data_IF_124962318299
#
_entry.id   IF_124962318299
#
_cell.length_a   1.000
_cell.length_b   1.000
_cell.length_c   1.000
_cell.angle_alpha   90.00
_cell.angle_beta   90.00
_cell.angle_gamma   90.00
#
_symmetry.space_group_name_H-M   'P 1'
#
loop_
_entity.id
_entity.type
_entity.pdbx_description
1 polymer ?
#
# COMPACT_ATOMS: atom_id res chain seq x y z
N UNK A 1 10.19 -7.73 -9.10
CA UNK A 1 10.16 -7.59 -7.54
C UNK A 1 8.82 -8.57 -7.70
N UNK A 2 8.97 -9.01 -5.91
CA UNK A 2 7.91 -10.35 -5.75
C UNK A 2 6.87 -9.66 -4.95
N UNK A 3 5.58 -10.28 -5.75
CA UNK A 3 3.90 -9.71 -4.76
C UNK A 3 3.92 -10.43 -3.89
N UNK A 4 2.95 -10.08 -3.36
CA UNK A 4 2.47 -11.30 -2.09
C UNK A 4 0.84 -11.46 -2.55
N UNK A 5 0.08 -12.65 -2.21
CA UNK A 5 -1.74 -13.49 -2.13
C UNK A 5 -1.86 -12.99 -0.75
N UNK A 6 -1.10 -13.38 0.50
CA UNK A 6 -1.59 -13.31 2.02
C UNK A 6 -0.32 -12.52 2.54
N UNK A 7 -0.93 -12.44 3.29
CA UNK A 7 -0.13 -11.50 4.75
C UNK A 7 0.45 -12.76 5.82
N UNK A 8 1.81 -13.45 4.86
CA UNK A 8 2.29 -14.15 5.96
C UNK A 8 3.17 -13.77 7.21
N UNK A 9 3.42 -14.23 8.23
CA UNK A 9 4.49 -14.23 9.24
C UNK A 9 5.82 -13.56 8.86
N UNK A 10 6.48 -14.72 7.69
CA UNK A 10 7.65 -13.95 6.53
C UNK A 10 7.55 -12.60 6.07
N UNK A 11 6.39 -12.06 5.73
CA UNK A 11 5.88 -10.97 5.05
C UNK A 11 5.90 -10.34 6.22
N UNK A 12 5.56 -10.03 7.27
CA UNK A 12 5.62 -9.24 8.69
C UNK A 12 7.08 -9.22 9.12
N UNK A 13 7.70 -9.30 8.97
CA UNK A 13 8.87 -10.27 9.38
C UNK A 13 9.96 -9.42 8.60
N UNK A 14 9.85 -9.57 7.42
CA UNK A 14 10.48 -9.07 6.17
C UNK A 14 10.24 -7.57 6.25
N UNK A 15 8.81 -7.28 5.63
CA UNK A 15 8.81 -5.65 5.63
C UNK A 15 7.82 -4.94 7.00
N UNK A 16 7.76 -5.41 7.86
CA UNK A 16 6.73 -4.46 9.11
C UNK A 16 8.13 -4.35 9.95
N UNK A 17 7.32 -2.47 10.43
CA UNK A 17 8.21 -1.80 11.15
C UNK A 17 9.55 -1.16 10.20
N UNK A 18 9.26 -0.35 9.23
CA UNK A 18 9.85 0.30 8.20
C UNK A 18 10.09 1.89 8.73
N UNK A 19 8.60 2.69 9.53
CA UNK A 19 8.87 3.82 9.87
C UNK A 19 8.41 3.64 11.07
N UNK A 20 7.26 2.63 11.65
CA UNK A 20 6.48 2.75 12.58
C UNK A 20 6.29 1.17 13.32
N UNK A 21 6.69 1.01 14.15
CA UNK A 21 6.36 0.16 14.72
C UNK A 21 5.16 -1.05 14.45
N UNK A 22 5.48 -2.21 13.68
CA UNK A 22 4.09 -2.85 13.73
C UNK A 22 3.28 -2.21 11.95
N UNK A 23 3.80 -1.52 11.61
CA UNK A 23 3.42 -1.01 10.34
C UNK A 23 4.02 -1.75 9.12
N UNK A 24 2.98 -2.20 8.01
CA UNK A 24 3.27 -2.76 7.22
C UNK A 24 3.37 -1.58 5.82
N UNK A 25 4.24 -1.09 4.97
CA UNK A 25 3.99 -0.56 3.98
C UNK A 25 3.61 -1.52 2.41
N UNK A 26 2.53 -0.93 1.61
CA UNK A 26 2.38 -1.93 0.34
C UNK A 26 2.37 -0.68 -0.80
N UNK A 27 2.26 -1.29 -1.99
CA UNK A 27 2.29 -0.99 -3.12
C UNK A 27 0.77 -1.55 -3.96
N UNK A 28 -0.49 -1.39 -4.31
CA UNK A 28 -1.21 -2.32 -5.00
C UNK A 28 -1.08 -1.75 -6.25
N UNK A 29 -0.83 -2.57 -7.15
CA UNK A 29 -1.49 -2.20 -8.65
C UNK A 29 -2.34 -2.71 -8.90
N UNK A 30 -3.39 -1.91 -9.13
CA UNK A 30 -4.98 -2.49 -9.74
C UNK A 30 -5.45 -2.91 -11.23
N UNK A 31 -3.85 -2.29 -11.64
CA UNK A 31 -4.10 -2.93 -13.00
C UNK A 31 -3.58 -3.94 -12.92
N UNK A 32 -2.86 -4.73 -12.61
CA UNK A 32 -1.80 -5.91 -12.58
C UNK A 32 -2.64 -6.76 -11.68
N UNK A 33 -3.34 -6.43 -10.47
CA UNK A 33 -4.08 -7.02 -9.50
C UNK A 33 -2.87 -7.80 -8.41
N UNK A 34 -1.83 -6.97 -8.71
CA UNK A 34 -0.83 -7.50 -7.13
C UNK A 34 -0.56 -6.46 -6.43
N UNK A 35 -0.05 -7.16 -5.44
CA UNK A 35 0.30 -6.33 -4.00
C UNK A 35 1.81 -6.42 -3.38
N UNK A 36 2.78 -5.32 -3.39
CA UNK A 36 3.66 -4.87 -2.90
C UNK A 36 4.29 -4.64 -1.84
N UNK A 37 4.82 -5.19 -0.78
CA UNK A 37 5.27 -5.04 0.20
C UNK A 37 6.75 -4.16 0.13
N UNK A 38 7.03 -2.78 0.42
CA UNK A 38 7.87 -1.64 0.17
C UNK A 38 8.79 -2.31 1.17
N UNK A 39 9.98 -2.40 0.68
CA UNK A 39 10.89 -2.63 1.34
C UNK A 39 11.48 -1.47 2.31
N UNK A 40 12.54 -1.83 3.72
CA UNK A 40 12.89 -1.03 4.46
C UNK A 40 13.63 0.29 4.43
N UNK A 41 14.47 -0.09 2.93
CA UNK A 41 15.33 1.05 2.16
C UNK A 41 14.58 2.31 1.32
N UNK A 42 13.48 2.05 1.14
CA UNK A 42 13.30 2.30 0.10
C UNK A 42 11.59 3.34 0.19
N UNK A 43 11.47 3.97 0.10
CA UNK A 43 10.32 5.25 0.28
C UNK A 43 9.25 4.76 -1.17
N UNK A 44 7.93 4.81 -0.68
CA UNK A 44 6.84 4.43 -1.86
C UNK A 44 7.24 4.92 -3.61
N UNK A 45 7.81 6.24 -3.63
CA UNK A 45 7.94 7.01 -4.52
C UNK A 45 9.23 6.37 -5.56
N UNK A 46 10.12 6.04 -4.76
CA UNK A 46 11.37 5.31 -5.02
C UNK A 46 10.88 3.50 -5.33
N UNK A 47 10.11 3.07 -5.09
CA UNK A 47 10.05 1.70 -4.89
C UNK A 47 8.64 1.96 -6.40
N UNK A 48 7.82 2.33 -6.65
CA UNK A 48 7.02 3.04 -7.55
C UNK A 48 7.83 3.23 -8.81
N UNK A 49 8.75 3.80 -8.87
CA UNK A 49 9.66 4.25 -9.86
C UNK A 49 10.37 2.85 -10.41
N UNK A 50 10.54 2.18 -9.61
CA UNK A 50 11.28 0.73 -9.78
C UNK A 50 10.13 -0.73 -10.54
N UNK A 51 8.91 -0.09 -9.85
CA UNK A 51 7.54 -1.11 -10.59
C UNK A 51 7.58 -1.23 -11.83
N UNK A 52 7.25 0.45 -12.10
CA UNK A 52 7.53 1.21 -13.58
C UNK A 52 8.70 1.30 -14.45
N UNK A 53 9.70 0.58 -13.71
CA UNK A 53 10.98 0.86 -14.44
C UNK A 53 10.84 2.03 -14.81
N UNK A 54 11.01 3.36 -14.40
CA UNK A 54 10.93 4.74 -14.77
C UNK A 54 12.00 5.19 -13.66
N UNK A 55 12.47 6.65 -14.04
CA UNK A 55 12.46 7.19 -13.15
C UNK A 55 12.31 8.80 -12.16
N UNK A 56 12.67 8.44 -11.06
CA UNK A 56 11.40 9.06 -10.03
C UNK A 56 11.42 10.63 -10.97
N UNK A 57 12.27 11.25 -11.29
CA UNK A 57 11.68 12.55 -12.13
C UNK A 57 10.79 12.29 -13.18
N UNK A 58 10.86 11.34 -14.35
CA UNK A 58 9.72 10.83 -15.02
C UNK A 58 8.40 10.66 -14.34
N UNK A 59 8.34 10.22 -13.21
CA UNK A 59 6.96 9.95 -12.56
C UNK A 59 6.62 11.70 -11.58
N UNK A 60 7.43 12.34 -11.40
CA UNK A 60 7.24 14.05 -10.98
C UNK A 60 6.59 14.78 -12.14
N UNK A 61 7.07 14.62 -13.20
CA UNK A 61 6.70 14.65 -14.57
C UNK A 61 5.45 14.46 -14.81
N UNK A 62 5.11 13.30 -14.67
CA UNK A 62 3.84 12.85 -15.06
C UNK A 62 3.47 12.07 -14.37
N UNK A 63 3.13 12.21 -13.33
CA UNK A 63 2.10 11.63 -11.99
C UNK A 63 1.36 10.43 -12.39
N UNK A 64 0.45 10.76 -13.73
CA UNK A 64 -0.35 9.65 -14.16
C UNK A 64 -0.25 8.45 -14.40
N UNK A 65 1.61 7.90 -14.69
CA UNK A 65 2.00 7.14 -14.76
C UNK A 65 1.71 5.87 -13.61
N UNK A 66 1.86 6.59 -12.65
CA UNK A 66 1.75 6.43 -11.25
C UNK A 66 0.32 6.06 -10.72
N UNK A 67 -0.57 6.84 -11.40
CA UNK A 67 -1.72 6.54 -11.23
C UNK A 67 -2.92 5.31 -10.86
N UNK A 68 -2.00 3.93 -11.25
CA UNK A 68 -2.26 2.76 -10.84
C UNK A 68 -1.81 1.94 -9.70
N UNK A 69 -0.61 2.85 -9.26
CA UNK A 69 -0.06 2.31 -7.94
C UNK A 69 -0.28 3.33 -7.08
N UNK A 70 -1.38 1.99 -5.73
CA UNK A 70 -1.91 2.71 -4.88
C UNK A 70 -0.97 2.19 -3.45
N UNK A 71 -1.09 3.34 -2.65
CA UNK A 71 -0.30 3.23 -1.85
C UNK A 71 -1.66 2.58 -1.18
N UNK A 72 -1.26 1.69 0.29
CA UNK A 72 -1.42 1.17 1.68
C UNK A 72 -0.39 0.97 2.48
N UNK A 73 -1.09 1.07 3.72
CA UNK A 73 -0.43 0.62 5.14
C UNK A 73 -1.46 -0.44 5.81
N UNK A 74 -0.81 -1.35 6.16
CA UNK A 74 -1.35 -2.14 7.33
C UNK A 74 -1.09 -1.69 8.87
N UNK A 75 -1.68 -1.39 10.12
CA UNK A 75 -1.34 -1.47 11.14
C UNK A 75 -1.41 -2.28 11.89
N UNK A 76 -0.38 -3.44 12.96
CA UNK A 76 -0.52 -4.07 13.22
C UNK A 76 -0.05 -3.80 14.85
N UNK A 77 -0.94 -4.74 15.95
CA UNK A 77 -0.52 -4.29 17.16
C UNK A 77 -1.02 -5.24 18.02
N UNK A 78 0.27 -5.89 18.87
CA UNK A 78 0.21 -7.35 19.54
C UNK A 78 -0.48 -8.77 18.37
N UNK A 79 0.37 -8.29 17.16
CA UNK A 79 -0.06 -9.99 16.38
C UNK A 79 -1.21 -9.45 15.99
N UNK A 80 -1.95 -8.58 15.81
CA UNK A 80 -3.59 -8.38 15.43
C UNK A 80 -3.55 -6.82 14.33
N UNK A 81 -4.52 -7.15 13.28
CA UNK A 81 -3.95 -5.75 12.29
C UNK A 81 -5.24 -4.97 13.15
N UNK A 82 -5.07 -3.67 13.38
CA UNK A 82 -6.00 -2.89 13.82
C UNK A 82 -6.41 -1.72 12.55
N UNK A 83 -6.31 -1.59 11.60
CA UNK A 83 -6.27 -0.90 10.46
C UNK A 83 -5.43 -1.00 9.44
N UNK A 84 -6.35 -0.75 8.62
CA UNK A 84 -5.50 -0.38 6.67
C UNK A 84 -6.17 0.85 6.85
N UNK A 85 -4.92 1.55 6.15
CA UNK A 85 -5.36 2.96 5.48
C UNK A 85 -4.87 2.85 3.91
N UNK A 86 -5.49 3.38 3.03
CA UNK A 86 -5.29 3.12 1.46
C UNK A 86 -5.59 4.34 0.96
N UNK A 87 -4.85 5.08 0.05
CA UNK A 87 -4.90 6.35 -0.82
C UNK A 87 -4.43 7.57 0.19
N UNK A 88 -3.31 7.16 1.32
CA UNK A 88 -2.45 7.87 1.53
C UNK A 88 -1.38 7.89 2.31
N UNK A 89 -0.45 8.48 1.11
CA UNK A 89 1.03 8.56 1.38
C UNK A 89 2.15 9.28 0.76
N UNK A 90 3.39 9.07 1.04
CA UNK A 90 4.35 10.15 0.10
C UNK A 90 4.56 10.06 -1.13
N UNK A 91 3.67 9.07 -1.57
CA UNK A 91 3.58 9.26 -2.96
C UNK A 91 2.26 10.24 -3.52
N UNK A 92 1.38 9.89 -3.02
CA UNK A 92 0.32 10.98 -3.15
C UNK A 92 0.91 12.04 -3.18
N UNK A 93 1.38 12.69 -1.67
CA UNK A 93 2.27 13.99 -1.35
C UNK A 93 3.01 14.45 -2.57
N UNK A 94 4.28 13.45 -2.36
CA UNK A 94 5.19 13.72 -3.42
C UNK A 94 5.14 13.55 -5.32
N UNK A 95 4.42 12.92 -5.68
CA UNK A 95 4.27 12.79 -6.81
C UNK A 95 2.77 13.63 -7.60
N UNK A 96 1.86 14.35 -6.46
CA UNK A 96 0.70 14.72 -7.08
C UNK A 96 -0.60 14.03 -7.35
N UNK A 97 -0.41 12.47 -7.63
CA UNK A 97 -1.37 11.35 -8.01
C UNK A 97 -2.46 11.97 -7.63
N UNK A 98 -3.14 11.59 -7.86
CA UNK A 98 -4.82 11.94 -7.77
C UNK A 98 -5.91 9.86 -8.39
N UNK A 99 -5.93 9.47 -7.74
CA UNK A 99 -6.40 8.11 -7.55
C UNK A 99 -7.99 8.48 -8.16
N UNK A 100 -8.52 7.49 -8.52
CA UNK A 100 -10.26 7.66 -8.79
C UNK A 100 -10.35 6.88 -7.82
N UNK A 101 -11.29 6.80 -7.04
CA UNK A 101 -12.63 6.41 -6.06
C UNK A 101 -12.48 4.92 -6.17
N UNK A 102 -12.76 4.72 -7.65
CA UNK A 102 -13.15 3.06 -7.63
C UNK A 102 -11.79 2.15 -7.79
N UNK A 103 -10.60 3.17 -7.82
CA UNK A 103 -9.74 2.69 -7.50
C UNK A 103 -9.07 2.12 -6.32
N UNK A 104 -9.21 3.26 -5.67
CA UNK A 104 -8.90 3.14 -4.01
C UNK A 104 -9.75 2.23 -3.09
N UNK A 105 -11.13 1.73 -3.96
CA UNK A 105 -12.12 0.98 -3.12
C UNK A 105 -11.39 -0.43 -3.56
N UNK A 106 -10.75 -0.87 -5.09
CA UNK A 106 -10.74 -1.82 -5.25
C UNK A 106 -8.99 -2.06 -4.61
N UNK A 107 -8.46 -1.10 -4.23
CA UNK A 107 -7.05 -1.52 -3.82
C UNK A 107 -7.23 -1.64 -2.00
N UNK A 108 -7.98 -0.93 -1.73
CA UNK A 108 -8.16 -1.56 -0.21
C UNK A 108 -9.57 -2.74 -0.19
N UNK A 109 -10.19 -3.43 -1.32
CA UNK A 109 -10.42 -4.45 -0.94
C UNK A 109 -9.56 -5.74 -1.30
N UNK A 110 -8.45 -5.25 -2.16
CA UNK A 110 -7.45 -6.46 -2.50
C UNK A 110 -6.62 -6.69 -1.00
N UNK A 111 -6.48 -5.60 -0.09
CA UNK A 111 -5.55 -5.66 0.86
C UNK A 111 -6.43 -6.58 1.69
N UNK A 112 -7.59 -6.55 2.18
CA UNK A 112 -8.61 -6.73 2.56
C UNK A 112 -8.81 -8.51 2.24
N UNK A 113 -8.39 -9.15 1.04
CA UNK A 113 -8.77 -10.05 0.71
C UNK A 113 -6.80 -10.63 1.29
N UNK A 114 -6.12 -10.33 0.78
CA UNK A 114 -4.55 -10.34 0.91
C UNK A 114 -4.36 -10.80 2.37
N UNK A 115 -5.18 -10.24 3.49
CA UNK A 115 -5.06 -10.24 5.11
C UNK A 115 -6.41 -11.30 5.69
N UNK A 116 -7.27 -11.58 4.91
CA UNK A 116 -8.59 -12.94 5.05
C UNK A 116 -7.91 -13.94 4.96
N UNK A 117 -7.46 -14.00 3.93
CA UNK A 117 -6.66 -15.58 2.96
C UNK A 117 -5.34 -15.83 4.15
N UNK A 118 -4.96 -14.65 5.14
CA UNK A 118 -4.27 -15.47 6.54
C UNK A 118 -4.62 -15.80 7.55
N UNK A 119 -4.33 -16.98 7.45
CA UNK A 119 -5.08 -17.87 8.48
C UNK A 119 -4.47 -17.75 10.20
N UNK A 120 -3.49 -17.10 10.07
CA UNK A 120 -2.63 -16.88 11.34
C UNK A 120 -3.01 -15.22 12.03
N UNK A 121 -3.44 -14.36 11.38
CA UNK A 121 -3.73 -12.44 12.10
C UNK A 121 -5.16 -13.45 12.48
N UNK A 122 -5.65 -13.69 13.47
CA UNK A 122 -7.00 -13.45 14.41
C UNK A 122 -7.81 -11.97 13.82
N UNK A 123 -8.64 -11.97 13.18
CA UNK A 123 -9.24 -10.38 12.90
C UNK A 123 -9.76 -9.78 13.94
N UNK A 124 -9.62 -8.59 14.06
CA UNK A 124 -10.34 -8.10 15.17
C UNK A 124 -10.43 -6.37 14.92
N UNK A 125 -11.61 -5.88 14.52
CA UNK A 125 -12.20 -4.55 13.95
C UNK A 125 -11.72 -3.77 12.75
N UNK A 126 -12.35 -3.66 12.00
CA UNK A 126 -12.56 -3.29 10.23
C UNK A 126 -12.37 -1.48 11.10
N UNK A 127 -11.33 -1.14 10.93
CA UNK A 127 -10.38 0.25 10.67
C UNK A 127 -11.51 0.84 10.04
N UNK A 128 -12.15 1.93 10.41
CA UNK A 128 -13.29 2.72 9.35
C UNK A 128 -12.14 3.21 8.41
N UNK A 129 -12.66 3.00 7.26
CA UNK A 129 -12.62 3.58 5.56
C UNK A 129 -12.35 5.26 5.82
N UNK A 130 -11.47 5.96 5.84
CA UNK A 130 -10.87 7.42 5.85
C UNK A 130 -10.30 7.64 4.84
N UNK A 131 -11.55 7.64 3.71
CA UNK A 131 -11.38 8.05 2.10
C UNK A 131 -10.83 9.79 3.31
N UNK A 132 -9.96 10.45 2.70
CA UNK A 132 -10.11 12.03 2.70
C UNK A 132 -9.85 12.57 1.11
N UNK A 133 -11.29 12.97 0.82
CA UNK A 133 -11.17 13.46 -0.46
C UNK A 133 -11.15 14.51 -0.26
N UNK A 134 -9.52 15.08 -0.27
CA UNK A 134 -9.07 16.78 -0.85
C UNK A 134 -9.95 16.83 -1.71
N UNK A 135 -10.90 17.56 -1.32
CA UNK A 135 -11.97 18.86 -1.94
C UNK A 135 -10.82 20.37 -2.25
N UNK A 136 -10.26 20.17 -3.42
CA UNK A 136 -9.64 21.75 -3.74
C UNK A 136 -10.93 22.26 -4.61
#
# INVERSE_FOLDING_TARGET
MKSIEYLSKDVIQEFGGRKQAGVIALIIDVKEKKIYPVPHNLEHVDFAALLLDKKKGELKKNPQLAARLIPSTISIEEGKIVGVLTGVSGLEIGLKVKHKSSDLENAHGMVWACINLSEQLKTVSVGKLKINRIRF
#
